data_IF_996353300512
#
_entry.id   IF_996353300512
#
_cell.length_a   1.000
_cell.length_b   1.000
_cell.length_c   1.000
_cell.angle_alpha   90.00
_cell.angle_beta   90.00
_cell.angle_gamma   90.00
#
_symmetry.space_group_name_H-M   'P 1'
#
loop_
_entity.id
_entity.type
_entity.pdbx_description
1 polymer ?
#
# COMPACT_ATOMS: atom_id res chain seq x y z
N UNK A 1 -13.23 -15.60 -18.83
CA UNK A 1 -11.56 -15.02 -18.55
C UNK A 1 -11.16 -15.98 -18.92
N UNK A 2 -10.04 -15.64 -20.07
CA UNK A 2 -9.81 -17.18 -20.59
C UNK A 2 -7.94 -17.37 -19.48
N UNK A 3 -7.68 -18.46 -19.78
CA UNK A 3 -5.93 -18.28 -19.45
C UNK A 3 -5.18 -19.55 -20.65
N UNK A 4 -4.15 -19.86 -20.40
CA UNK A 4 -2.93 -20.48 -21.41
C UNK A 4 -2.52 -21.01 -20.17
N UNK A 5 -1.37 -21.73 -20.37
CA UNK A 5 -0.41 -22.38 -19.40
C UNK A 5 0.04 -23.32 -20.58
N UNK A 6 1.82 -23.36 -20.13
CA UNK A 6 2.64 -24.40 -20.51
C UNK A 6 3.53 -24.62 -19.84
N UNK A 7 3.88 -26.30 -19.59
CA UNK A 7 4.87 -26.52 -18.83
C UNK A 7 5.86 -27.45 -19.72
N UNK A 8 7.28 -27.46 -19.40
CA UNK A 8 7.97 -28.05 -20.31
C UNK A 8 9.06 -28.79 -19.61
N UNK A 9 8.69 -30.09 -18.73
CA UNK A 9 10.04 -31.17 -17.88
C UNK A 9 11.45 -31.48 -19.23
N UNK A 10 12.12 -30.40 -19.29
CA UNK A 10 13.23 -30.16 -19.72
C UNK A 10 14.52 -31.79 -19.34
N UNK A 11 14.10 -32.13 -18.18
CA UNK A 11 14.61 -32.82 -17.57
C UNK A 11 14.72 -34.78 -18.29
N UNK A 12 13.82 -34.45 -18.65
CA UNK A 12 13.31 -35.86 -19.55
C UNK A 12 13.70 -35.69 -20.78
N UNK A 13 14.40 -35.06 -21.27
CA UNK A 13 14.85 -35.14 -22.31
C UNK A 13 16.50 -35.37 -23.00
N UNK A 14 16.59 -35.92 -23.67
CA UNK A 14 17.94 -36.84 -24.06
C UNK A 14 19.40 -35.96 -23.67
N UNK A 15 19.38 -34.97 -24.00
CA UNK A 15 20.36 -33.92 -23.60
C UNK A 15 20.88 -33.56 -21.91
N UNK A 16 19.58 -33.95 -21.22
CA UNK A 16 19.74 -33.74 -20.27
C UNK A 16 20.46 -34.63 -19.71
N UNK A 17 20.41 -36.03 -19.93
CA UNK A 17 21.18 -37.07 -19.38
C UNK A 17 22.42 -37.13 -18.73
N UNK A 18 22.92 -36.36 -19.39
CA UNK A 18 24.86 -36.00 -19.28
C UNK A 18 24.38 -35.00 -17.49
N UNK A 19 23.90 -34.31 -17.38
CA UNK A 19 23.75 -33.18 -15.99
C UNK A 19 23.01 -33.86 -15.13
N UNK A 20 22.65 -35.30 -15.51
CA UNK A 20 21.29 -35.67 -14.38
C UNK A 20 21.86 -36.34 -12.91
N UNK A 21 23.06 -36.21 -12.99
CA UNK A 21 24.06 -36.63 -11.84
C UNK A 21 24.03 -35.53 -11.11
N UNK A 22 24.29 -34.09 -11.63
CA UNK A 22 23.87 -33.27 -10.66
C UNK A 22 22.90 -32.32 -10.18
N UNK A 23 21.89 -32.37 -11.57
CA UNK A 23 20.37 -31.92 -11.54
C UNK A 23 19.65 -32.74 -12.34
N UNK A 24 19.25 -33.33 -10.86
CA UNK A 24 18.34 -34.33 -11.25
C UNK A 24 16.50 -34.27 -11.38
N UNK A 25 16.17 -32.44 -11.63
CA UNK A 25 14.61 -32.46 -12.10
C UNK A 25 14.89 -31.01 -12.56
N UNK A 26 14.35 -30.47 -13.28
CA UNK A 26 14.28 -29.37 -14.83
C UNK A 26 12.80 -28.97 -15.28
N UNK A 27 12.19 -28.18 -14.95
CA UNK A 27 10.50 -27.58 -15.29
C UNK A 27 10.59 -26.31 -15.72
N UNK A 28 10.55 -26.08 -17.05
CA UNK A 28 9.75 -24.15 -17.17
C UNK A 28 8.38 -24.46 -16.91
N UNK A 29 7.48 -23.52 -16.84
CA UNK A 29 6.04 -22.81 -16.43
C UNK A 29 6.61 -21.40 -17.43
N UNK A 30 5.30 -21.16 -18.13
CA UNK A 30 4.65 -20.05 -18.32
C UNK A 30 3.17 -20.49 -18.23
N UNK A 31 2.74 -19.17 -17.89
CA UNK A 31 1.10 -19.19 -18.12
C UNK A 31 0.70 -17.12 -17.99
N UNK A 32 0.08 -17.43 -19.32
CA UNK A 32 -0.72 -16.34 -19.28
C UNK A 32 -2.45 -16.44 -18.59
N UNK A 33 -3.30 -15.27 -18.18
CA UNK A 33 -4.57 -15.52 -17.64
C UNK A 33 -4.94 -14.21 -17.49
N UNK A 34 -6.14 -13.91 -17.56
CA UNK A 34 -6.76 -13.05 -17.34
C UNK A 34 -7.92 -13.06 -15.87
N UNK A 35 -7.95 -12.95 -15.07
CA UNK A 35 -9.19 -12.66 -14.20
C UNK A 35 -9.90 -11.41 -13.67
N UNK A 36 -11.34 -11.83 -12.81
CA UNK A 36 -11.99 -10.66 -12.95
C UNK A 36 -12.34 -10.84 -11.29
N UNK A 37 -11.95 -9.53 -10.85
CA UNK A 37 -12.98 -9.51 -8.84
C UNK A 37 -13.88 -9.07 -9.00
N UNK A 38 -14.57 -9.66 -8.55
CA UNK A 38 -16.21 -9.39 -8.46
C UNK A 38 -16.61 -8.96 -6.89
N UNK A 39 -15.49 -9.14 -5.95
CA UNK A 39 -15.47 -8.75 -4.57
C UNK A 39 -15.99 -7.13 -4.38
N UNK A 40 -16.89 -6.57 -4.64
CA UNK A 40 -17.59 -5.11 -3.85
C UNK A 40 -17.69 -5.40 -2.85
N UNK A 41 -17.60 -4.27 -1.59
CA UNK A 41 -18.05 -4.41 -0.82
C UNK A 41 -20.02 -4.16 -0.53
N UNK A 42 -20.27 -3.66 -1.52
CA UNK A 42 -21.81 -3.39 -1.82
C UNK A 42 -22.13 -4.42 -2.33
N UNK A 43 -22.51 -5.34 -2.91
CA UNK A 43 -23.58 -5.77 -3.88
C UNK A 43 -24.42 -4.28 -5.01
N UNK A 44 -24.72 -3.79 -4.23
CA UNK A 44 -25.53 -3.03 -5.10
C UNK A 44 -25.10 -2.00 -5.23
N UNK A 45 -23.43 -1.55 -5.52
CA UNK A 45 -22.83 -0.52 -5.91
C UNK A 45 -22.95 0.52 -7.46
N UNK A 46 -23.45 -0.81 -8.17
CA UNK A 46 -23.81 0.23 -9.09
C UNK A 46 -25.13 0.89 -9.56
N UNK A 47 -26.01 1.04 -7.93
CA UNK A 47 -27.37 1.30 -8.12
C UNK A 47 -27.23 2.41 -7.08
N UNK A 48 -28.57 3.42 -7.60
CA UNK A 48 -28.61 5.08 -7.10
C UNK A 48 -29.10 4.18 -5.54
N UNK A 49 -28.47 4.89 -4.44
CA UNK A 49 -29.28 4.38 -2.81
C UNK A 49 -29.92 5.87 -2.59
N UNK A 50 -30.61 5.72 -1.53
CA UNK A 50 -31.78 6.15 -0.65
C UNK A 50 -31.11 6.30 0.52
N UNK A 51 -30.74 7.69 1.30
CA UNK A 51 -30.86 7.19 2.30
C UNK A 51 -31.30 7.92 3.69
N UNK A 52 -31.63 7.55 4.92
CA UNK A 52 -32.30 8.71 5.68
C UNK A 52 -31.52 8.42 7.04
N UNK A 53 -30.66 9.84 6.90
CA UNK A 53 -29.87 9.82 8.22
C UNK A 53 -30.94 9.86 9.50
N UNK A 54 -30.41 9.40 10.47
CA UNK A 54 -30.57 9.75 12.21
C UNK A 54 -31.26 11.33 12.43
N UNK A 55 -30.79 12.04 11.92
CA UNK A 55 -31.24 13.49 12.24
C UNK A 55 -31.85 13.96 11.27
N UNK A 56 -31.97 13.50 9.59
CA UNK A 56 -32.18 13.70 8.24
C UNK A 56 -34.18 13.89 8.47
N UNK A 57 -34.56 14.85 9.21
CA UNK A 57 -35.89 15.44 8.94
C UNK A 57 -35.89 16.91 9.04
N UNK A 58 -37.41 16.82 7.74
CA UNK A 58 -37.95 18.17 7.52
C UNK A 58 -39.18 18.94 7.85
N UNK A 59 -39.32 19.49 8.84
CA UNK A 59 -40.18 20.31 9.30
C UNK A 59 -41.16 20.97 8.16
N UNK A 60 -42.53 20.49 7.84
CA UNK A 60 -43.78 20.91 7.66
C UNK A 60 -44.56 21.47 8.09
N UNK A 61 -45.39 22.73 7.18
CA UNK A 61 -46.43 22.90 8.40
C UNK A 61 -47.85 22.42 7.87
N UNK A 62 -48.44 21.98 8.65
CA UNK A 62 -49.61 21.50 8.84
C UNK A 62 -50.88 22.14 8.89
N UNK A 63 -52.08 21.91 7.96
CA UNK A 63 -53.32 22.91 7.57
C UNK A 63 -53.55 23.68 9.01
N UNK A 64 -53.33 23.07 10.30
CA UNK A 64 -53.75 23.77 11.48
C UNK A 64 -52.60 24.87 12.16
N UNK A 65 -51.45 24.67 11.29
CA UNK A 65 -50.48 25.55 11.43
C UNK A 65 -49.26 25.34 12.38
N UNK A 66 -49.24 23.89 12.58
CA UNK A 66 -48.56 23.40 13.39
C UNK A 66 -47.14 22.92 12.76
N UNK A 67 -45.70 22.80 13.23
CA UNK A 67 -44.46 22.33 12.59
C UNK A 67 -44.59 20.95 12.31
N UNK A 68 -45.02 19.58 11.83
CA UNK A 68 -44.45 18.58 11.91
C UNK A 68 -43.24 17.75 11.50
N UNK A 69 -42.32 17.40 11.85
CA UNK A 69 -41.31 16.66 11.69
C UNK A 69 -40.90 15.77 11.03
N UNK A 70 -41.04 15.47 9.61
CA UNK A 70 -41.19 14.21 8.73
C UNK A 70 -39.78 14.29 8.20
N UNK A 71 -39.45 12.64 8.48
CA UNK A 71 -38.22 11.83 7.69
C UNK A 71 -38.16 12.09 6.08
N UNK A 72 -37.19 12.55 5.86
CA UNK A 72 -36.85 12.35 4.50
C UNK A 72 -35.74 11.57 3.57
N UNK A 73 -35.69 11.43 2.74
CA UNK A 73 -34.92 10.45 2.46
C UNK A 73 -33.69 11.46 1.17
N UNK A 74 -32.30 11.37 1.28
CA UNK A 74 -32.11 11.55 0.21
C UNK A 74 -31.08 10.27 -0.79
N UNK A 75 -30.81 11.13 -1.68
CA UNK A 75 -29.75 10.51 -2.67
C UNK A 75 -28.54 10.20 -2.11
N UNK A 76 -27.93 9.12 -1.30
CA UNK A 76 -26.82 8.55 -0.96
C UNK A 76 -25.74 8.73 -2.09
N UNK A 77 -25.96 7.97 -3.07
CA UNK A 77 -25.36 7.11 -4.37
C UNK A 77 -26.02 8.16 -5.17
N UNK A 78 -24.79 7.72 -6.43
CA UNK A 78 -25.19 7.84 -7.67
C UNK A 78 -24.89 6.94 -8.61
N UNK A 79 -25.50 6.12 -9.40
CA UNK A 79 -26.17 5.01 -9.99
C UNK A 79 -24.85 5.25 -11.44
N UNK A 80 -24.07 4.19 -11.25
CA UNK A 80 -23.48 4.06 -12.28
C UNK A 80 -23.72 2.62 -13.40
N UNK A 81 -24.65 2.35 -14.13
CA UNK A 81 -25.22 1.09 -14.50
C UNK A 81 -24.13 0.48 -15.83
N UNK A 82 -23.07 1.59 -15.71
CA UNK A 82 -21.86 0.82 -16.82
C UNK A 82 -20.81 0.34 -15.94
N UNK A 83 -21.03 0.22 -14.35
CA UNK A 83 -19.61 -0.59 -13.81
C UNK A 83 -19.57 -1.64 -13.81
N UNK A 84 -18.25 -2.47 -14.10
CA UNK A 84 -18.22 -3.58 -14.70
C UNK A 84 -16.73 -3.72 -13.29
N UNK A 85 -16.43 -5.53 -13.41
CA UNK A 85 -15.66 -5.87 -12.69
C UNK A 85 -14.35 -5.49 -13.05
N UNK A 86 -13.08 -5.34 -12.38
CA UNK A 86 -12.22 -5.14 -11.87
C UNK A 86 -11.42 -6.27 -12.94
N UNK A 87 -10.93 -5.97 -13.85
CA UNK A 87 -9.75 -7.12 -14.81
C UNK A 87 -8.66 -7.07 -14.31
N UNK A 88 -7.70 -8.20 -13.90
CA UNK A 88 -6.21 -8.72 -13.92
C UNK A 88 -5.74 -9.28 -14.87
N UNK A 89 -4.84 -9.05 -15.64
CA UNK A 89 -4.13 -9.49 -16.68
C UNK A 89 -2.68 -10.10 -16.38
N UNK A 90 -2.42 -11.21 -16.23
CA UNK A 90 -1.23 -11.55 -15.50
C UNK A 90 -0.10 -12.89 -16.14
N UNK A 91 0.99 -12.59 -16.35
CA UNK A 91 2.01 -13.33 -17.00
C UNK A 91 2.98 -14.09 -15.94
N UNK A 92 3.34 -15.25 -15.74
CA UNK A 92 4.00 -16.02 -14.83
C UNK A 92 5.05 -16.78 -15.53
N UNK A 93 6.16 -16.59 -15.00
CA UNK A 93 7.05 -17.52 -15.72
C UNK A 93 8.11 -17.76 -14.57
N UNK A 94 8.15 -19.65 -14.49
CA UNK A 94 8.46 -20.13 -13.30
C UNK A 94 9.35 -21.61 -14.22
N UNK A 95 10.71 -21.54 -12.60
CA UNK A 95 11.66 -22.77 -13.12
C UNK A 95 11.95 -23.76 -11.72
N UNK A 96 11.34 -24.58 -12.06
CA UNK A 96 11.57 -26.25 -11.06
C UNK A 96 12.54 -26.27 -11.22
N UNK A 97 13.27 -26.59 -10.23
CA UNK A 97 14.53 -27.34 -9.93
C UNK A 97 15.08 -28.72 -9.00
N UNK A 98 15.48 -29.51 -9.45
CA UNK A 98 16.35 -30.21 -8.25
C UNK A 98 17.44 -30.48 -8.40
N UNK A 99 18.45 -30.79 -7.35
CA UNK A 99 19.43 -31.31 -7.60
C UNK A 99 20.13 -32.35 -6.07
N UNK A 100 21.00 -33.22 -7.12
CA UNK A 100 21.41 -33.85 -5.83
C UNK A 100 20.62 -35.13 -5.37
N UNK A 101 20.26 -35.77 -6.37
CA UNK A 101 18.79 -36.63 -6.24
C UNK A 101 17.54 -35.83 -5.18
N UNK A 102 17.32 -34.93 -5.71
CA UNK A 102 16.47 -33.73 -5.22
C UNK A 102 16.00 -33.73 -3.86
N UNK A 103 17.49 -34.04 -2.97
CA UNK A 103 18.12 -33.30 -1.98
C UNK A 103 18.25 -32.03 -1.93
N UNK A 104 17.82 -31.45 -2.89
CA UNK A 104 17.54 -29.49 -3.12
C UNK A 104 17.00 -29.06 -4.29
N UNK A 105 15.51 -29.21 -3.71
CA UNK A 105 14.74 -28.92 -4.73
C UNK A 105 13.95 -27.26 -4.33
N UNK A 106 14.02 -26.41 -5.63
CA UNK A 106 13.13 -25.29 -5.81
C UNK A 106 12.63 -25.02 -6.46
N UNK A 107 11.53 -23.54 -6.27
CA UNK A 107 11.00 -22.94 -7.34
C UNK A 107 11.73 -21.50 -7.86
N UNK A 108 11.94 -20.82 -8.92
CA UNK A 108 12.11 -19.52 -8.74
C UNK A 108 11.32 -19.19 -9.73
N UNK A 109 10.56 -18.04 -9.64
CA UNK A 109 9.40 -17.70 -10.21
C UNK A 109 9.04 -15.89 -10.23
N UNK A 110 8.66 -15.22 -11.47
CA UNK A 110 8.61 -13.95 -11.77
C UNK A 110 7.20 -14.08 -12.34
N UNK A 111 6.76 -13.23 -12.09
CA UNK A 111 5.23 -12.92 -12.14
C UNK A 111 5.11 -10.99 -12.60
N UNK A 112 4.33 -10.55 -13.65
CA UNK A 112 3.84 -9.23 -13.84
C UNK A 112 2.18 -9.46 -13.88
N UNK A 113 1.49 -8.46 -13.01
CA UNK A 113 0.25 -8.43 -13.27
C UNK A 113 -0.37 -7.40 -13.00
N UNK A 114 -1.60 -6.70 -14.58
CA UNK A 114 -2.01 -5.42 -14.73
C UNK A 114 -3.63 -5.25 -14.27
N UNK A 115 -4.01 -4.55 -13.21
CA UNK A 115 -5.08 -4.75 -12.74
C UNK A 115 -5.87 -3.13 -13.62
N UNK A 116 -6.47 -3.90 -14.54
CA UNK A 116 -7.42 -2.43 -15.42
C UNK A 116 -8.56 -2.32 -14.80
N UNK A 117 -9.70 -1.51 -15.16
CA UNK A 117 -10.83 -0.96 -14.36
C UNK A 117 -11.13 -1.17 -13.64
N UNK A 118 -10.26 -0.62 -12.64
CA UNK A 118 -10.26 -0.66 -11.04
C UNK A 118 -11.32 0.13 -10.40
N UNK A 119 -12.08 0.36 -9.87
CA UNK A 119 -13.56 0.31 -9.06
C UNK A 119 -13.00 1.17 -7.94
N UNK A 120 -13.05 2.52 -8.39
CA UNK A 120 -12.50 3.81 -7.51
C UNK A 120 -13.64 4.52 -7.51
N UNK A 121 -13.17 5.76 -6.27
CA UNK A 121 -14.33 6.65 -6.10
C UNK A 121 -13.84 8.31 -6.76
N UNK A 122 -14.73 8.70 -7.92
CA UNK A 122 -14.45 9.85 -8.44
C UNK A 122 -14.74 10.61 -7.85
N UNK A 123 -14.53 11.95 -7.61
CA UNK A 123 -14.88 13.25 -6.81
C UNK A 123 -16.05 13.85 -7.93
N UNK A 124 -16.79 14.12 -7.70
CA UNK A 124 -17.79 15.08 -8.61
C UNK A 124 -17.81 16.69 -8.42
N UNK A 125 -17.88 17.54 -9.34
CA UNK A 125 -18.27 18.79 -8.91
C UNK A 125 -19.44 18.96 -8.07
N UNK A 126 -19.30 20.26 -7.20
CA UNK A 126 -20.64 19.98 -6.04
C UNK A 126 -21.60 20.55 -6.47
N UNK A 127 -21.67 21.10 -7.42
CA UNK A 127 -23.21 21.01 -8.50
C UNK A 127 -23.98 19.94 -9.15
N UNK A 128 -23.36 18.29 -9.14
CA UNK A 128 -23.86 17.63 -9.20
C UNK A 128 -24.87 17.18 -7.98
N UNK A 129 -24.71 17.63 -7.20
CA UNK A 129 -25.67 17.17 -5.55
C UNK A 129 -24.77 15.78 -4.75
N UNK A 130 -23.76 15.20 -5.76
CA UNK A 130 -23.10 13.93 -5.32
C UNK A 130 -21.65 14.31 -5.07
N UNK A 131 -21.07 14.09 -4.17
CA UNK A 131 -19.62 14.68 -3.82
C UNK A 131 -18.48 13.21 -4.91
N UNK A 132 -19.07 11.88 -4.67
CA UNK A 132 -18.43 10.94 -6.37
C UNK A 132 -19.28 10.32 -6.90
N UNK A 133 -18.65 9.63 -7.74
CA UNK A 133 -19.27 8.51 -8.22
C UNK A 133 -18.21 7.12 -7.81
N UNK A 134 -18.81 6.00 -7.88
CA UNK A 134 -18.25 4.62 -8.00
C UNK A 134 -18.08 4.48 -9.44
N UNK A 135 -17.49 4.10 -10.09
CA UNK A 135 -16.40 3.95 -11.86
C UNK A 135 -15.33 3.53 -11.98
N UNK A 136 -15.19 2.37 -13.00
CA UNK A 136 -14.25 1.91 -13.51
C UNK A 136 -13.27 2.76 -13.91
N UNK A 137 -12.23 3.31 -12.82
CA UNK A 137 -11.31 3.56 -13.47
C UNK A 137 -9.56 3.10 -12.63
N UNK A 138 -8.53 3.71 -13.75
CA UNK A 138 -7.33 3.77 -13.12
C UNK A 138 -6.81 2.19 -13.73
N UNK A 139 -5.79 1.97 -13.03
CA UNK A 139 -4.76 1.04 -13.65
C UNK A 139 -3.73 1.11 -12.63
N UNK A 140 -3.47 -0.33 -11.67
CA UNK A 140 -2.24 -0.72 -11.52
C UNK A 140 -1.34 -1.99 -11.59
N UNK A 141 -0.18 -1.79 -11.61
CA UNK A 141 0.82 -2.72 -12.12
C UNK A 141 1.62 -3.90 -10.52
N UNK A 142 2.02 -5.02 -10.59
CA UNK A 142 2.14 -5.58 -9.70
C UNK A 142 3.70 -6.59 -10.24
N UNK A 143 4.56 -6.47 -10.10
CA UNK A 143 5.77 -7.26 -10.78
C UNK A 143 6.67 -7.51 -9.23
N UNK A 144 6.54 -8.91 -9.25
CA UNK A 144 7.53 -9.96 -8.16
C UNK A 144 8.26 -10.62 -8.55
N UNK A 145 9.06 -11.16 -7.57
CA UNK A 145 9.81 -12.32 -7.85
C UNK A 145 9.87 -13.20 -6.26
N UNK A 146 9.37 -14.23 -6.71
CA UNK A 146 9.22 -15.86 -5.85
C UNK A 146 10.15 -17.11 -5.92
N UNK A 147 10.87 -16.99 -4.96
CA UNK A 147 11.80 -18.02 -4.58
C UNK A 147 11.60 -18.97 -3.26
N UNK A 148 11.38 -20.25 -3.40
CA UNK A 148 11.43 -21.08 -2.82
C UNK A 148 12.03 -22.39 -3.12
N UNK A 149 13.14 -22.75 -1.82
CA UNK A 149 14.00 -23.76 -1.70
C UNK A 149 13.66 -24.74 -0.37
N UNK A 150 14.07 -25.89 -0.80
CA UNK A 150 13.80 -27.06 0.22
C UNK A 150 14.74 -28.07 0.29
N UNK A 151 15.83 -28.21 1.13
CA UNK A 151 16.89 -28.26 1.30
C UNK A 151 16.59 -30.02 2.46
N UNK A 152 17.01 -31.19 1.92
CA UNK A 152 17.34 -32.49 3.14
C UNK A 152 18.97 -32.31 3.41
N UNK A 153 18.98 -31.37 4.56
CA UNK A 153 20.88 -31.40 5.14
C UNK A 153 21.42 -32.74 5.53
N UNK A 154 20.39 -33.25 6.24
CA UNK A 154 20.99 -34.50 6.86
C UNK A 154 19.87 -35.29 6.85
N UNK A 155 19.89 -36.55 6.32
CA UNK A 155 19.44 -37.82 6.49
C UNK A 155 20.09 -39.21 6.84
N UNK A 156 20.06 -39.44 7.97
CA UNK A 156 20.38 -41.07 8.87
C UNK A 156 19.51 -41.58 9.52
N UNK A 157 19.65 -42.59 9.56
CA UNK A 157 18.47 -43.55 10.74
C UNK A 157 17.75 -42.99 12.06
N UNK A 158 18.66 -42.25 12.47
CA UNK A 158 17.92 -41.87 13.90
C UNK A 158 17.82 -40.47 13.68
N UNK A 159 18.29 -39.42 12.59
CA UNK A 159 18.54 -38.06 12.44
C UNK A 159 18.20 -37.59 11.10
N UNK A 160 16.85 -36.99 11.00
CA UNK A 160 16.41 -35.83 9.88
C UNK A 160 16.72 -34.13 10.06
N UNK A 161 17.15 -33.69 8.93
CA UNK A 161 17.12 -32.06 9.20
C UNK A 161 17.35 -31.75 7.48
N UNK A 162 16.15 -30.68 7.71
CA UNK A 162 15.40 -30.66 6.30
C UNK A 162 15.21 -29.00 6.69
N UNK A 163 15.22 -28.38 5.91
CA UNK A 163 15.41 -26.59 5.40
C UNK A 163 14.61 -26.47 4.83
N UNK A 164 13.30 -25.63 5.15
CA UNK A 164 12.58 -24.60 4.13
C UNK A 164 12.86 -23.31 3.83
N UNK A 165 13.15 -22.54 2.89
CA UNK A 165 13.41 -20.77 3.07
C UNK A 165 12.56 -20.22 1.60
N UNK A 166 11.80 -19.54 1.89
CA UNK A 166 10.91 -18.43 1.05
C UNK A 166 11.39 -17.77 0.90
N UNK A 167 11.30 -16.78 -0.25
CA UNK A 167 11.87 -15.77 0.02
C UNK A 167 10.91 -14.74 -1.65
N UNK A 168 9.75 -13.84 -1.42
CA UNK A 168 9.25 -12.86 -2.01
C UNK A 168 9.59 -11.30 -2.11
N UNK A 169 9.84 -10.92 -3.17
CA UNK A 169 9.54 -9.60 -3.59
C UNK A 169 8.39 -8.87 -4.42
N UNK A 170 7.74 -7.87 -3.90
CA UNK A 170 6.37 -7.29 -5.00
C UNK A 170 6.55 -5.73 -4.95
N UNK A 171 6.51 -5.53 -6.18
CA UNK A 171 6.56 -3.86 -6.16
C UNK A 171 5.28 -3.53 -7.33
N UNK A 172 4.17 -2.56 -6.18
CA UNK A 172 3.08 -2.01 -6.87
C UNK A 172 3.37 -0.38 -7.28
N UNK A 173 2.82 -0.69 -8.25
CA UNK A 173 2.85 0.73 -9.21
C UNK A 173 1.67 1.04 -9.57
N UNK A 174 1.17 2.25 -9.11
CA UNK A 174 -0.09 2.83 -10.25
C UNK A 174 0.24 3.06 -11.52
N UNK A 175 -0.08 2.80 -12.30
CA UNK A 175 -0.13 3.00 -13.79
C UNK A 175 -0.81 4.69 -14.46
N UNK A 176 -2.02 4.26 -13.73
CA UNK A 176 -3.54 5.30 -14.34
C UNK A 176 -4.13 5.56 -13.13
N UNK A 177 -5.01 6.88 -13.05
CA UNK A 177 -5.84 7.13 -12.40
C UNK A 177 -7.52 7.79 -12.91
N UNK A 178 -7.39 8.85 -13.40
CA UNK A 178 -9.12 9.25 -12.97
C UNK A 178 -8.57 9.48 -14.75
N UNK A 179 -7.67 9.44 -15.52
CA UNK A 179 -7.09 9.77 -16.99
C UNK A 179 -7.58 11.10 -17.44
N UNK A 180 -7.33 11.65 -16.27
CA UNK A 180 -7.55 13.41 -15.97
C UNK A 180 -6.16 13.82 -16.55
N UNK A 181 -5.87 15.09 -17.27
CA UNK A 181 -4.83 15.37 -17.99
C UNK A 181 -4.32 17.07 -17.57
N UNK A 182 -3.14 17.61 -17.01
CA UNK A 182 -2.64 18.76 -17.14
C UNK A 182 -1.55 18.91 -17.76
N UNK A 183 -1.82 19.99 -18.24
CA UNK A 183 -0.67 20.52 -18.66
C UNK A 183 0.83 20.74 -18.03
N UNK A 184 1.97 20.28 -19.33
CA UNK A 184 3.06 20.41 -18.25
C UNK A 184 3.56 22.15 -19.05
N UNK A 185 4.13 22.97 -18.01
CA UNK A 185 4.48 24.24 -18.65
C UNK A 185 6.28 24.48 -18.58
N UNK A 186 6.73 24.80 -19.69
CA UNK A 186 8.10 25.11 -19.36
C UNK A 186 8.77 26.48 -18.64
N UNK A 187 9.95 26.92 -18.40
CA UNK A 187 9.77 28.17 -17.63
C UNK A 187 9.19 29.58 -18.47
N UNK A 188 9.51 29.29 -19.51
CA UNK A 188 8.57 30.56 -19.85
C UNK A 188 6.80 30.16 -20.00
N UNK A 189 6.39 29.42 -19.13
CA UNK A 189 4.88 29.26 -18.89
C UNK A 189 4.24 28.99 -20.50
N UNK A 190 5.12 28.24 -21.28
CA UNK A 190 4.82 27.84 -22.73
C UNK A 190 4.10 26.09 -22.72
N UNK A 191 3.17 25.24 -23.12
CA UNK A 191 2.79 24.03 -22.49
C UNK A 191 3.81 23.22 -23.58
N UNK A 192 4.41 22.54 -23.07
CA UNK A 192 5.38 21.75 -23.61
C UNK A 192 5.04 19.74 -23.76
N UNK A 193 3.85 19.23 -23.41
CA UNK A 193 3.55 18.21 -22.85
C UNK A 193 2.08 18.32 -21.82
N UNK A 194 1.89 17.19 -21.81
CA UNK A 194 0.75 16.84 -21.46
C UNK A 194 0.69 15.80 -20.11
N UNK A 195 0.76 15.40 -18.76
CA UNK A 195 0.79 14.64 -17.74
C UNK A 195 -0.68 14.32 -17.36
N UNK A 196 -0.72 12.64 -17.10
CA UNK A 196 -2.25 12.27 -16.32
C UNK A 196 -1.80 13.31 -15.15
N UNK A 197 -3.25 13.34 -14.03
CA UNK A 197 -2.69 14.45 -12.81
C UNK A 197 -2.80 13.21 -11.92
N UNK A 198 -2.30 13.79 -10.56
CA UNK A 198 -1.73 12.56 -9.23
C UNK A 198 -3.07 13.03 -8.57
N UNK A 199 -3.66 12.17 -7.60
CA UNK A 199 -5.03 12.62 -6.85
C UNK A 199 -4.26 12.83 -5.03
N UNK A 200 -3.92 13.84 -5.14
CA UNK A 200 -2.68 14.25 -3.96
C UNK A 200 -4.01 14.26 -2.73
N UNK A 201 -4.97 14.70 -2.50
CA UNK A 201 -6.22 14.33 -1.94
C UNK A 201 -5.96 12.79 -0.79
N UNK A 202 -5.90 11.81 -1.64
CA UNK A 202 -5.63 10.36 -1.09
C UNK A 202 -4.23 9.92 -1.00
N UNK A 203 -3.20 11.07 -1.63
CA UNK A 203 -1.91 10.44 -1.47
C UNK A 203 -1.61 9.30 -2.87
N UNK A 204 -2.32 9.21 -4.06
CA UNK A 204 -2.45 8.58 -4.97
C UNK A 204 -1.35 9.51 -5.89
N UNK A 205 -0.46 8.68 -6.33
CA UNK A 205 0.32 9.43 -7.58
C UNK A 205 0.96 8.59 -8.52
N UNK A 206 0.81 9.09 -9.97
CA UNK A 206 1.23 8.21 -10.81
C UNK A 206 2.55 7.63 -10.73
N UNK A 207 2.79 6.19 -10.67
CA UNK A 207 4.68 6.21 -11.34
C UNK A 207 5.05 5.54 -9.70
N UNK A 208 4.11 5.88 -8.23
CA UNK A 208 4.29 5.24 -6.97
C UNK A 208 3.34 3.85 -6.66
N UNK A 209 3.55 3.74 -5.30
CA UNK A 209 2.75 2.39 -4.73
C UNK A 209 1.39 3.37 -4.21
N UNK A 210 0.64 2.33 -4.44
CA UNK A 210 -0.77 3.02 -4.04
C UNK A 210 -0.87 3.02 -2.46
N UNK A 211 0.20 2.09 -2.04
CA UNK A 211 -0.01 2.32 -0.15
C UNK A 211 0.91 3.09 0.00
N UNK A 212 1.67 4.27 -0.77
CA UNK A 212 2.48 4.98 -0.44
C UNK A 212 2.54 6.25 0.87
N UNK A 213 3.20 6.25 1.65
CA UNK A 213 3.26 7.37 2.47
C UNK A 213 3.61 8.77 1.96
N UNK A 214 2.97 9.54 2.03
CA UNK A 214 3.04 11.03 1.67
C UNK A 214 2.80 11.51 2.34
N UNK A 215 3.30 12.30 3.40
CA UNK A 215 3.96 13.25 4.36
C UNK A 215 4.65 13.96 4.45
N UNK A 216 4.30 15.10 5.97
CA UNK A 216 5.53 15.86 6.29
C UNK A 216 6.72 15.52 6.95
N UNK A 217 7.89 15.14 6.41
CA UNK A 217 8.81 14.90 7.21
C UNK A 217 9.61 15.64 8.32
N UNK A 218 8.89 14.75 9.62
CA UNK A 218 9.67 15.72 11.11
C UNK A 218 11.51 15.30 10.97
N UNK A 219 12.30 16.45 10.70
CA UNK A 219 13.72 16.27 11.18
C UNK A 219 14.04 16.78 12.20
N UNK A 220 13.35 17.21 13.31
CA UNK A 220 13.80 17.30 14.80
C UNK A 220 12.79 17.96 15.51
N UNK A 221 13.10 18.39 16.84
CA UNK A 221 11.93 18.89 18.05
C UNK A 221 12.97 20.24 17.75
N UNK A 222 11.98 21.68 17.65
CA UNK A 222 12.41 22.83 18.23
C UNK A 222 13.03 22.74 19.90
N UNK A 223 13.99 23.41 19.80
CA UNK A 223 15.09 23.50 20.81
C UNK A 223 14.49 24.95 21.66
N UNK A 224 14.88 25.30 22.53
CA UNK A 224 14.61 26.49 23.22
C UNK A 224 15.68 27.59 22.75
N UNK A 225 16.82 27.16 22.40
CA UNK A 225 17.63 28.51 21.57
C UNK A 225 17.13 28.82 20.18
N UNK A 226 16.20 27.79 19.55
CA UNK A 226 15.76 28.22 18.12
C UNK A 226 14.21 28.94 18.30
N UNK A 227 14.01 29.35 19.33
CA UNK A 227 12.30 29.66 19.59
C UNK A 227 12.05 30.97 18.38
N UNK A 228 13.05 31.52 18.43
CA UNK A 228 13.06 32.49 17.06
C UNK A 228 12.84 32.37 15.75
N UNK A 229 13.29 30.98 15.09
CA UNK A 229 13.11 30.43 14.60
C UNK A 229 11.73 29.42 13.94
N UNK A 230 11.82 29.04 15.22
CA UNK A 230 10.17 28.28 15.23
C UNK A 230 8.85 29.27 15.64
N UNK A 231 9.35 30.53 15.70
CA UNK A 231 8.17 31.57 15.78
C UNK A 231 7.44 31.94 14.03
N UNK A 232 8.71 31.81 12.78
CA UNK A 232 8.18 31.81 11.80
C UNK A 232 7.21 31.19 11.40
N UNK A 233 7.59 29.88 12.07
CA UNK A 233 6.67 28.70 11.42
C UNK A 233 5.23 28.45 12.57
N UNK A 234 4.97 29.65 13.20
CA UNK A 234 4.17 29.84 14.06
C UNK A 234 4.05 28.65 15.60
N UNK A 235 5.24 27.75 15.40
CA UNK A 235 5.63 26.88 16.34
C UNK A 235 6.50 27.33 17.53
N UNK A 236 6.68 26.67 18.34
CA UNK A 236 7.28 26.81 19.46
C UNK A 236 8.24 25.92 19.76
N UNK A 237 9.21 25.91 21.22
CA UNK A 237 10.30 25.22 21.32
C UNK A 237 9.37 23.86 21.92
N UNK A 238 9.93 22.47 21.97
CA UNK A 238 8.95 21.35 21.65
C UNK A 238 8.26 20.75 20.68
N UNK A 239 7.58 21.72 19.86
CA UNK A 239 6.94 21.27 18.72
C UNK A 239 7.95 20.42 17.71
N UNK A 240 7.64 19.92 16.85
CA UNK A 240 7.59 18.71 16.02
C UNK A 240 8.64 19.94 14.09
N UNK A 241 9.54 19.30 14.59
CA UNK A 241 10.32 20.44 13.47
C UNK A 241 9.87 19.88 12.10
N UNK A 242 9.20 20.34 11.40
CA UNK A 242 9.18 20.00 9.97
C UNK A 242 10.27 20.45 8.97
N UNK A 243 10.49 19.70 7.91
CA UNK A 243 11.26 20.09 6.59
C UNK A 243 10.21 20.91 5.99
N UNK A 244 10.78 22.16 5.55
CA UNK A 244 9.85 23.07 4.62
C UNK A 244 10.80 22.97 3.26
N UNK A 245 9.82 23.14 2.03
CA UNK A 245 10.02 23.97 0.90
C UNK A 245 10.08 24.98 1.04
N UNK A 246 11.21 26.24 0.73
CA UNK A 246 11.52 27.30 0.94
C UNK A 246 11.17 28.20 -0.48
N UNK A 247 10.48 27.85 -1.28
CA UNK A 247 9.73 28.32 -2.85
C UNK A 247 8.35 28.77 -2.56
N UNK A 248 7.45 27.69 -1.28
CA UNK A 248 6.22 28.68 -1.10
C UNK A 248 6.49 29.25 0.15
N UNK A 249 7.52 29.66 0.94
CA UNK A 249 7.47 30.79 1.48
C UNK A 249 7.27 32.14 1.48
N UNK A 250 6.87 33.06 2.20
CA UNK A 250 6.00 34.40 1.89
C UNK A 250 7.17 35.54 2.56
N UNK A 251 7.63 36.33 1.44
CA UNK A 251 9.14 37.08 2.00
C UNK A 251 8.84 38.71 1.87
N UNK A 252 9.36 39.16 2.44
CA UNK A 252 9.15 40.64 2.56
C UNK A 252 10.05 41.57 1.60
N UNK A 253 9.93 42.20 1.14
CA UNK A 253 10.75 43.38 -0.08
C UNK A 253 12.09 43.29 0.69
N UNK A 254 12.50 43.14 1.59
CA UNK A 254 13.75 42.52 1.84
C UNK A 254 14.48 41.65 2.15
N UNK A 255 13.72 40.68 1.42
CA UNK A 255 14.22 39.25 1.30
C UNK A 255 13.99 38.40 2.39
N UNK A 256 13.56 39.13 3.87
CA UNK A 256 13.38 38.18 4.95
C UNK A 256 11.85 37.40 5.01
N UNK A 257 12.00 36.00 5.47
CA UNK A 257 10.88 35.01 5.52
C UNK A 257 9.70 35.92 6.36
N UNK A 258 8.83 36.63 5.61
CA UNK A 258 7.34 37.21 6.77
C UNK A 258 6.67 35.83 7.18
N UNK A 259 6.42 34.45 6.32
CA UNK A 259 5.90 33.54 7.02
C UNK A 259 5.84 32.45 6.73
N UNK A 260 6.26 31.36 6.83
CA UNK A 260 6.00 30.04 6.78
C UNK A 260 4.56 29.57 6.75
N UNK A 261 4.16 28.63 5.71
CA UNK A 261 2.68 27.83 5.60
C UNK A 261 2.98 26.76 5.26
N UNK A 262 2.89 25.47 6.05
CA UNK A 262 3.13 24.46 5.46
C UNK A 262 2.22 24.21 5.07
N UNK A 263 2.36 23.56 3.28
CA UNK A 263 1.64 22.87 2.49
C UNK A 263 2.06 21.09 1.66
N UNK A 264 1.37 20.78 0.69
CA UNK A 264 1.37 19.97 0.00
C UNK A 264 3.09 19.95 -0.41
N UNK A 265 3.53 20.90 -0.94
CA UNK A 265 5.06 20.94 -1.61
C UNK A 265 5.64 20.66 -0.50
N UNK A 266 5.31 20.94 0.74
CA UNK A 266 6.33 20.25 2.17
C UNK A 266 6.38 18.81 2.40
N UNK A 267 5.85 18.55 1.76
CA UNK A 267 4.89 16.63 1.98
C UNK A 267 6.07 15.55 1.15
N UNK A 268 6.35 14.75 1.49
CA UNK A 268 7.42 13.82 0.65
C UNK A 268 7.57 12.51 1.01
N UNK A 269 7.61 11.65 0.00
CA UNK A 269 7.41 10.74 -0.10
C UNK A 269 8.22 9.91 1.06
N UNK A 270 7.65 8.94 2.33
CA UNK A 270 8.29 8.79 3.31
C UNK A 270 8.53 6.83 3.36
N UNK A 271 8.06 6.68 2.30
CA UNK A 271 7.99 5.20 2.11
C UNK A 271 6.63 4.74 1.98
N UNK A 272 6.49 3.08 2.09
CA UNK A 272 5.52 2.40 2.23
C UNK A 272 4.91 1.74 3.44
N UNK A 273 3.16 1.48 3.28
CA UNK A 273 2.81 0.63 4.42
C UNK A 273 2.80 -0.91 4.20
N UNK A 274 2.87 -1.48 2.85
CA UNK A 274 3.03 -2.74 2.50
C UNK A 274 4.24 -2.92 2.12
N UNK A 275 4.89 -4.44 2.68
CA UNK A 275 6.67 -4.66 2.46
C UNK A 275 6.86 -5.41 1.67
N UNK A 276 7.65 -4.87 0.72
CA UNK A 276 7.73 -5.33 -0.55
C UNK A 276 8.87 -6.56 -0.51
N UNK A 277 9.45 -6.49 0.66
CA UNK A 277 10.17 -7.95 0.74
C UNK A 277 9.37 -8.74 2.22
N UNK A 278 9.46 -9.98 1.85
CA UNK A 278 8.74 -11.24 2.88
C UNK A 278 9.79 -12.42 2.72
N UNK A 279 10.04 -12.93 3.41
CA UNK A 279 10.94 -14.09 4.02
C UNK A 279 10.82 -15.09 5.06
N UNK A 280 10.87 -16.40 5.21
CA UNK A 280 10.82 -17.33 5.79
C UNK A 280 11.49 -18.03 5.94
N UNK A 281 12.27 -18.73 6.88
CA UNK A 281 13.15 -19.97 6.91
C UNK A 281 12.74 -20.53 8.05
N UNK A 282 12.23 -22.13 7.60
CA UNK A 282 12.10 -23.00 8.53
C UNK A 282 13.08 -24.45 8.26
N UNK A 283 13.71 -24.55 9.58
CA UNK A 283 14.39 -25.77 10.18
C UNK A 283 13.57 -26.69 10.47
N UNK A 284 13.24 -28.36 10.45
CA UNK A 284 12.71 -29.04 10.95
C UNK A 284 13.83 -30.16 11.09
N UNK A 285 13.99 -30.86 12.31
CA UNK A 285 14.75 -31.82 12.80
C UNK A 285 13.63 -33.21 13.04
N UNK A 286 14.07 -34.02 13.13
CA UNK A 286 13.29 -35.57 12.96
C UNK A 286 14.70 -36.19 13.83
N UNK A 287 14.35 -36.43 15.30
CA UNK A 287 14.78 -37.40 16.29
C UNK A 287 14.87 -38.27 16.29
N UNK A 288 15.35 -39.40 16.73
CA UNK A 288 15.10 -40.98 16.92
C UNK A 288 13.58 -41.30 16.18
N UNK A 289 13.06 -41.04 15.48
CA UNK A 289 11.68 -40.80 14.17
C UNK A 289 10.98 -40.80 14.75
N UNK A 290 10.51 -40.03 16.39
CA UNK A 290 9.52 -39.94 16.90
C UNK A 290 9.38 -38.29 17.54
N UNK A 291 9.97 -37.70 17.67
CA UNK A 291 10.55 -36.65 17.90
C UNK A 291 10.99 -35.63 16.87
N UNK A 292 9.28 -34.58 16.60
CA UNK A 292 9.86 -33.17 15.31
C UNK A 292 10.18 -32.15 15.76
N UNK A 293 10.96 -31.34 15.95
CA UNK A 293 11.46 -30.22 16.46
C UNK A 293 11.75 -29.05 14.93
N UNK A 294 10.22 -27.82 15.30
CA UNK A 294 10.25 -26.86 14.06
C UNK A 294 10.59 -25.81 14.86
N UNK A 295 11.82 -24.87 14.09
CA UNK A 295 11.97 -23.60 14.17
C UNK A 295 11.35 -22.78 12.96
N UNK A 296 10.55 -21.84 13.11
CA UNK A 296 10.33 -21.11 11.95
C UNK A 296 10.76 -19.66 12.32
N UNK A 297 11.40 -19.38 11.70
CA UNK A 297 11.95 -17.56 11.45
C UNK A 297 11.00 -16.96 10.12
N UNK A 298 10.34 -15.60 10.37
CA UNK A 298 10.17 -14.99 9.25
C UNK A 298 10.11 -13.43 9.44
N UNK A 299 10.33 -12.65 8.31
CA UNK A 299 10.26 -11.35 8.23
C UNK A 299 9.80 -10.29 7.26
N UNK A 300 9.31 -9.64 7.49
CA UNK A 300 8.80 -8.51 6.62
C UNK A 300 9.82 -6.98 6.35
N UNK A 301 10.28 -6.77 5.39
CA UNK A 301 10.97 -6.06 5.13
C UNK A 301 10.94 -4.69 4.67
N UNK A 302 11.41 -3.24 4.56
CA UNK A 302 11.14 -2.20 3.56
C UNK A 302 9.63 -1.18 3.27
N UNK A 303 8.91 -1.69 4.77
CA UNK A 303 7.43 -0.79 5.09
C UNK A 303 8.17 -0.15 6.24
N UNK A 304 7.14 1.09 6.40
CA UNK A 304 6.75 1.96 7.36
C UNK A 304 5.66 1.25 8.12
N UNK A 305 5.45 1.06 9.33
CA UNK A 305 3.97 1.23 10.33
C UNK A 305 4.11 1.86 10.84
N UNK A 306 2.57 2.37 11.37
CA UNK A 306 2.35 3.53 12.41
C UNK A 306 2.31 3.09 13.57
N UNK A 307 2.99 3.41 14.57
CA UNK A 307 3.25 2.92 16.17
C UNK A 307 1.79 3.36 16.79
N UNK A 308 0.82 2.91 16.61
CA UNK A 308 -0.46 3.38 17.49
C UNK A 308 -0.34 3.39 19.09
N UNK A 309 0.61 2.59 19.58
CA UNK A 309 1.01 2.31 20.77
C UNK A 309 1.75 4.00 21.37
N UNK A 310 2.52 4.03 20.44
CA UNK A 310 3.02 5.45 20.38
C UNK A 310 2.70 7.00 20.39
N UNK A 311 1.07 6.75 19.98
CA UNK A 311 0.46 7.41 19.60
C UNK A 311 -0.88 7.99 20.47
N UNK A 312 -1.26 6.65 21.19
CA UNK A 312 -2.21 6.30 21.65
C UNK A 312 -2.04 6.63 23.05
N UNK A 313 -0.57 6.96 23.70
CA UNK A 313 -0.56 7.67 25.35
C UNK A 313 -0.19 8.97 25.63
N UNK A 314 -0.55 9.61 24.37
CA UNK A 314 -0.07 10.93 24.35
C UNK A 314 -1.41 12.08 24.04
N UNK A 315 -2.77 11.93 23.91
CA UNK A 315 -3.61 12.30 22.72
C UNK A 315 -4.63 12.98 24.18
N UNK A 316 -4.74 12.24 25.38
CA UNK A 316 -5.60 12.87 26.24
C UNK A 316 -4.62 13.75 27.34
N UNK A 317 -4.26 14.39 27.34
CA UNK A 317 -4.08 15.59 28.43
C UNK A 317 -3.58 14.66 29.37
N UNK A 318 -2.51 13.63 29.61
CA UNK A 318 -2.00 13.29 31.35
C UNK A 318 -3.20 12.33 31.58
N UNK A 319 -4.46 11.97 30.66
CA UNK A 319 -5.16 10.65 31.37
C UNK A 319 -4.41 9.24 30.41
N UNK A 320 -3.91 8.83 31.61
CA UNK A 320 -3.32 7.15 31.60
C UNK A 320 -4.75 6.61 31.09
N UNK A 321 -5.17 5.81 29.75
CA UNK A 321 -6.10 5.17 29.50
C UNK A 321 -5.40 3.98 30.21
N UNK A 322 -6.56 2.99 30.85
CA UNK A 322 -6.31 1.75 31.52
C UNK A 322 -6.02 0.44 31.40
N UNK A 323 -5.90 0.98 29.70
CA UNK A 323 -5.03 -0.10 29.17
C UNK A 323 -4.30 -0.07 28.46
N UNK A 324 -2.88 -0.69 29.48
CA UNK A 324 -1.65 -0.67 29.24
C UNK A 324 -0.87 0.55 29.17
N UNK A 325 -0.12 0.37 30.72
CA UNK A 325 1.00 1.37 30.42
C UNK A 325 2.22 1.20 29.54
N UNK A 326 2.37 2.21 28.65
CA UNK A 326 3.39 1.60 27.71
C UNK A 326 4.90 1.37 28.46
N UNK A 327 5.22 0.16 28.09
CA UNK A 327 6.30 -0.28 29.16
C UNK A 327 7.60 -0.20 28.44
N UNK A 328 7.80 1.09 27.78
CA UNK A 328 8.80 1.94 26.97
C UNK A 328 8.79 2.76 27.75
N UNK A 329 9.80 3.13 28.09
CA UNK A 329 10.07 4.43 28.61
C UNK A 329 10.72 6.18 27.41
N UNK A 330 9.55 7.10 27.49
CA UNK A 330 10.23 7.88 26.32
C UNK A 330 10.81 8.73 26.88
N UNK A 331 12.03 9.44 26.59
CA UNK A 331 12.54 10.57 26.15
C UNK A 331 11.23 11.64 25.54
N UNK A 332 11.23 12.51 26.63
CA UNK A 332 9.99 13.38 26.51
C UNK A 332 11.34 14.85 26.32
N UNK A 333 10.97 16.17 25.63
CA UNK A 333 11.48 17.16 25.13
C UNK A 333 11.07 17.43 26.75
N UNK A 334 11.91 17.84 27.53
CA UNK A 334 12.04 19.06 28.36
C UNK A 334 12.78 20.62 28.50
N UNK A 335 11.78 21.25 28.90
CA UNK A 335 12.90 22.68 28.95
C UNK A 335 14.45 22.76 29.58
N UNK A 336 14.73 21.69 29.79
CA UNK A 336 16.16 21.35 30.35
C UNK A 336 16.72 19.87 29.65
N UNK A 337 16.25 19.87 28.85
CA UNK A 337 16.71 18.38 27.95
C UNK A 337 16.75 19.04 26.06
#
# INVERSE_FOLDING_TARGET
>A
FPSVAVAWTFSNEKFFQKIKNVMSSGKLRASYGSNGNRSLADPYTALANLSAGSGDYMGYLTSTGEVELMRYLMASRMANPTLQWEKTKSWNFALDFGFLNDRITGTMEFYTMNTNDMIMSQPLPVFTGFNNITTNLGQVNNTGFEFSLNTVNIKQKNFEWNTTFNFSYNKNKIKHLFYEYENVLDANSNVIGQKESDYTANGWFIGKPINQIWDYKVIGIWQNDEWKEAAKYKQQPGDPKVWNNPENDIYNADGSVQTIVYNDDDKQFLGTTTPPINWSLRNEFVLWKDLTVSINIYSRMGHKALSTNYLNNDDDGGRMSYAAACLQAKEYWTIDN
#
